data_IF_687881462045
#
_entry.id   IF_687881462045
#
_cell.length_a   1.000
_cell.length_b   1.000
_cell.length_c   1.000
_cell.angle_alpha   90.00
_cell.angle_beta   90.00
_cell.angle_gamma   90.00
#
_symmetry.space_group_name_H-M   'P 1'
#
loop_
_entity.id
_entity.type
_entity.pdbx_description
1 polymer ?
#
# COMPACT_ATOMS: atom_id res chain seq x y z
N UNK A 1 -15.03 21.05 -7.36
CA UNK A 1 -14.42 19.34 -7.24
C UNK A 1 -12.80 19.67 -6.90
N UNK A 2 -12.55 20.38 -5.77
CA UNK A 2 -11.32 21.45 -6.11
C UNK A 2 -11.11 21.97 -4.41
N UNK A 3 -12.15 21.35 -3.92
CA UNK A 3 -12.40 22.61 -2.15
C UNK A 3 -11.38 21.59 -1.28
N UNK A 4 -10.83 20.21 -1.37
CA UNK A 4 -9.75 20.04 -0.18
C UNK A 4 -8.93 18.44 -1.27
N UNK A 5 -8.78 18.10 -1.94
CA UNK A 5 -8.21 16.90 -2.97
C UNK A 5 -7.01 17.47 -3.67
N UNK A 6 -7.65 18.60 -4.48
CA UNK A 6 -6.67 19.54 -4.92
C UNK A 6 -6.67 19.06 -6.32
N UNK A 7 -5.75 19.43 -6.89
CA UNK A 7 -6.05 19.45 -8.45
C UNK A 7 -4.84 18.30 -9.05
N UNK A 8 -5.43 17.25 -9.90
CA UNK A 8 -5.20 15.87 -10.01
C UNK A 8 -4.21 16.29 -11.05
N UNK A 9 -2.78 15.81 -11.06
CA UNK A 9 -1.41 15.93 -11.44
C UNK A 9 -1.25 14.82 -12.82
N UNK A 10 -1.56 13.65 -12.07
CA UNK A 10 -0.83 12.73 -12.86
C UNK A 10 -1.42 11.33 -12.03
N UNK A 11 -0.93 9.83 -12.79
CA UNK A 11 -1.92 8.58 -12.28
C UNK A 11 -0.25 8.52 -11.44
N UNK A 12 0.30 8.03 -9.82
CA UNK A 12 0.67 7.03 -9.36
C UNK A 12 1.17 6.13 -10.09
N UNK A 13 0.50 5.11 -10.47
CA UNK A 13 0.23 3.69 -10.87
C UNK A 13 -0.91 2.77 -10.13
N UNK A 14 -0.24 1.03 -10.30
CA UNK A 14 -1.45 0.14 -9.96
C UNK A 14 -0.74 -0.37 -8.60
N UNK A 15 -1.25 -0.17 -6.92
CA UNK A 15 -0.09 -0.71 -6.43
C UNK A 15 -0.58 -2.42 -6.19
N UNK A 16 0.46 -3.17 -6.14
CA UNK A 16 0.55 -4.71 -5.67
C UNK A 16 1.16 -4.61 -4.57
N UNK A 17 0.12 -5.09 -3.45
CA UNK A 17 0.57 -5.35 -2.06
C UNK A 17 1.05 -7.14 -1.73
N UNK A 18 2.06 -7.69 -1.43
CA UNK A 18 2.48 -8.77 -1.43
C UNK A 18 3.22 -8.67 -0.06
N UNK A 19 2.88 -9.91 0.74
CA UNK A 19 2.99 -10.88 2.25
C UNK A 19 4.85 -10.71 1.95
N UNK A 20 5.48 -11.49 2.88
CA UNK A 20 7.21 -12.24 3.04
C UNK A 20 6.89 -13.27 2.11
N UNK A 21 6.01 -14.25 1.76
CA UNK A 21 5.69 -15.08 0.74
C UNK A 21 5.54 -14.92 -0.38
N UNK A 22 5.76 -13.37 -0.52
CA UNK A 22 5.02 -13.45 -2.67
C UNK A 22 3.77 -13.26 -2.77
N UNK A 23 2.53 -13.69 -1.53
CA UNK A 23 1.31 -13.58 -1.78
C UNK A 23 0.52 -12.03 -2.12
N UNK A 24 -0.51 -12.44 -2.86
CA UNK A 24 -0.67 -10.75 -3.19
C UNK A 24 -1.94 -10.62 -1.96
N UNK A 25 -1.72 -9.42 -1.60
CA UNK A 25 -3.01 -9.14 -0.26
C UNK A 25 -3.85 -7.22 -0.99
N UNK A 26 -5.03 -8.13 -0.58
CA UNK A 26 -6.10 -6.70 -1.44
C UNK A 26 -6.69 -5.81 0.40
N UNK A 27 -6.79 -4.50 -0.35
CA UNK A 27 -6.76 -3.84 0.94
C UNK A 27 -8.32 -3.45 1.25
N UNK A 28 -8.69 -3.38 2.38
CA UNK A 28 -10.41 -3.72 2.89
C UNK A 28 -10.63 -2.38 2.96
N UNK A 29 -11.42 -1.96 3.09
CA UNK A 29 -12.18 -0.38 3.56
C UNK A 29 -13.18 -0.49 4.96
N UNK A 30 -12.95 -1.58 5.63
CA UNK A 30 -13.77 -1.82 7.22
C UNK A 30 -12.82 -1.09 8.39
N UNK A 31 -13.51 -0.37 9.42
CA UNK A 31 -11.90 0.30 9.72
C UNK A 31 -11.75 -1.13 11.17
N UNK A 32 -10.90 -1.03 11.49
CA UNK A 32 -9.83 -2.06 12.67
C UNK A 32 -9.40 -1.45 13.49
N UNK A 33 -9.55 -2.09 14.30
CA UNK A 33 -9.31 -1.78 15.80
C UNK A 33 -7.79 -2.24 16.05
N UNK A 34 -7.41 -0.99 16.53
CA UNK A 34 -5.60 -1.41 16.20
C UNK A 34 -5.11 -1.97 17.69
N UNK A 35 -5.74 -2.06 18.87
CA UNK A 35 -5.64 -2.49 20.24
C UNK A 35 -5.08 -4.38 20.32
N UNK A 36 -5.64 -4.84 19.21
CA UNK A 36 -5.23 -6.31 18.87
C UNK A 36 -4.93 -6.09 17.61
N UNK A 37 -4.34 -5.88 17.33
CA UNK A 37 -4.13 -6.49 15.50
C UNK A 37 -2.74 -7.48 15.56
N UNK A 38 -3.16 -8.76 15.07
CA UNK A 38 -2.09 -9.74 15.12
C UNK A 38 -1.55 -9.24 13.33
N UNK A 39 -2.07 -8.83 12.52
CA UNK A 39 -1.53 -8.97 11.38
C UNK A 39 -1.51 -7.55 10.86
N UNK A 40 -0.45 -6.68 11.61
CA UNK A 40 -0.40 -5.27 11.44
C UNK A 40 1.02 -5.24 10.07
N UNK A 41 0.84 -4.41 9.12
CA UNK A 41 1.52 -4.33 7.93
C UNK A 41 3.40 -4.38 8.39
N UNK A 42 3.43 -4.07 9.67
CA UNK A 42 4.83 -4.56 10.37
C UNK A 42 5.18 -5.52 11.41
N UNK A 43 4.35 -6.73 11.01
CA UNK A 43 4.41 -7.84 11.56
C UNK A 43 4.40 -9.16 10.18
N UNK A 44 3.47 -8.64 9.19
CA UNK A 44 3.28 -9.69 8.40
C UNK A 44 4.25 -9.88 7.23
N UNK A 45 5.21 -8.71 6.99
CA UNK A 45 6.41 -8.51 6.28
C UNK A 45 5.75 -7.73 4.57
N UNK A 46 4.55 -6.84 4.89
CA UNK A 46 4.28 -6.15 3.39
C UNK A 46 5.32 -5.41 2.86
N UNK A 47 4.93 -5.54 1.79
CA UNK A 47 5.98 -4.61 0.70
C UNK A 47 4.06 -4.35 -0.31
N UNK A 48 4.94 -3.05 -0.96
CA UNK A 48 3.88 -2.35 -2.12
C UNK A 48 4.95 -2.12 -3.11
N UNK A 49 4.36 -2.70 -4.99
CA UNK A 49 5.22 -2.09 -6.04
C UNK A 49 3.95 -1.67 -6.73
N UNK A 50 4.53 -0.81 -7.59
CA UNK A 50 3.69 0.35 -8.61
C UNK A 50 3.86 -0.18 -9.55
N UNK A 51 3.12 -0.26 -10.53
CA UNK A 51 2.92 -0.41 -11.94
C UNK A 51 1.97 0.33 -12.76
N UNK A 52 2.77 1.04 -13.52
CA UNK A 52 1.96 1.90 -14.56
C UNK A 52 2.53 3.00 -13.80
N UNK A 53 1.87 4.39 -14.69
CA UNK A 53 1.67 5.79 -13.83
C UNK A 53 3.45 6.10 -13.98
N UNK A 54 3.47 6.94 -12.64
CA UNK A 54 5.20 7.46 -12.43
C UNK A 54 5.90 6.89 -11.44
N UNK A 55 5.47 5.88 -10.66
CA UNK A 55 5.98 5.06 -9.68
C UNK A 55 6.16 4.12 -10.39
N UNK A 56 6.09 3.63 -11.48
CA UNK A 56 6.52 2.79 -12.23
C UNK A 56 7.72 1.94 -12.06
N UNK A 57 8.04 0.55 -11.28
CA UNK A 57 9.02 -0.02 -10.74
C UNK A 57 9.07 0.17 -9.60
N UNK A 58 9.21 0.84 -8.66
CA UNK A 58 9.39 1.60 -7.58
C UNK A 58 8.22 0.46 -6.83
N UNK A 59 9.56 -0.07 -5.67
CA UNK A 59 8.63 -0.91 -4.35
C UNK A 59 9.36 -0.09 -3.09
N UNK A 60 8.38 -0.73 -2.48
CA UNK A 60 8.38 0.08 -0.61
C UNK A 60 8.40 -1.09 0.21
N UNK A 61 9.21 -0.85 1.37
CA UNK A 61 8.65 -1.72 2.42
C UNK A 61 9.05 -1.19 3.80
N UNK A 62 8.13 -1.50 4.84
CA UNK A 62 8.38 -0.65 6.02
C UNK A 62 9.29 -1.63 7.13
N UNK A 63 9.38 -2.35 6.24
CA UNK A 63 10.91 -2.84 7.17
C UNK A 63 11.94 -2.60 6.16
N UNK A 64 13.11 -1.78 7.45
CA UNK A 64 14.22 -1.87 6.82
C UNK A 64 14.73 -2.16 7.74
N UNK A 65 16.08 -2.80 7.53
CA UNK A 65 17.09 -3.57 8.77
C UNK A 65 16.92 -2.04 8.97
#
# INVERSE_FOLDING_TARGET
MDNGDGIAVGWLGHPIFRDKEGRELFVRHIPFRRAESKYSVEQVGVTVEFYGGELNGVSYSVYAN
#
